data_IF_553136353047
#
_entry.id   IF_553136353047
#
_cell.length_a   1.000
_cell.length_b   1.000
_cell.length_c   1.000
_cell.angle_alpha   90.00
_cell.angle_beta   90.00
_cell.angle_gamma   90.00
#
_symmetry.space_group_name_H-M   'P 1'
#
loop_
_entity.id
_entity.type
_entity.pdbx_description
1 polymer ?
#
# COMPACT_ATOMS: atom_id res chain seq x y z
N UNK A 1 13.08 -16.11 4.93
CA UNK A 1 12.60 -14.73 5.92
C UNK A 1 11.74 -13.95 5.37
N UNK A 2 10.69 -13.79 5.85
CA UNK A 2 9.56 -13.04 5.27
C UNK A 2 9.55 -11.91 5.41
N UNK A 3 9.66 -10.87 4.36
CA UNK A 3 9.55 -9.20 4.83
C UNK A 3 8.18 -9.33 4.73
N UNK A 4 7.82 -8.36 5.81
CA UNK A 4 6.70 -8.12 6.50
C UNK A 4 6.04 -7.01 5.18
N UNK A 5 5.09 -7.53 4.74
CA UNK A 5 4.32 -6.46 3.92
C UNK A 5 2.80 -6.37 3.83
N UNK A 6 2.07 -5.58 3.91
CA UNK A 6 1.08 -5.03 4.10
C UNK A 6 -0.01 -5.69 2.97
N UNK A 7 0.94 -6.20 2.07
CA UNK A 7 0.03 -6.63 0.31
C UNK A 7 -1.24 -8.03 0.81
N UNK A 8 -2.64 -7.77 0.43
CA UNK A 8 -3.70 -8.25 0.53
C UNK A 8 -3.49 -9.07 -0.80
N UNK A 9 -2.20 -9.36 -1.92
CA UNK A 9 -2.63 -10.09 -2.79
C UNK A 9 -3.58 -9.76 -3.60
N UNK A 10 -4.63 -8.08 -3.64
CA UNK A 10 -4.85 -7.99 -4.47
C UNK A 10 -4.20 -6.54 -5.22
N UNK A 11 -4.09 -6.41 -6.30
CA UNK A 11 -2.81 -5.70 -7.34
C UNK A 11 -4.82 -4.71 -8.09
N UNK A 12 -5.08 -3.98 -7.02
CA UNK A 12 -5.74 -2.88 -7.70
C UNK A 12 -5.44 -1.55 -7.83
N UNK A 13 -5.16 -0.84 -8.39
CA UNK A 13 -4.70 0.72 -8.76
C UNK A 13 -5.53 1.66 -8.66
N UNK A 14 -5.48 2.51 -8.46
CA UNK A 14 -6.23 3.88 -8.40
C UNK A 14 -6.21 3.74 -9.74
N UNK A 15 -7.65 4.70 -10.52
CA UNK A 15 -7.51 5.18 -11.97
C UNK A 15 -6.48 6.17 -12.93
N UNK A 16 -5.62 6.74 -11.51
CA UNK A 16 -4.47 7.28 -12.12
C UNK A 16 -3.17 6.37 -12.16
N UNK A 17 -3.28 5.31 -11.51
CA UNK A 17 -2.09 3.99 -11.52
C UNK A 17 -1.14 4.65 -10.84
N UNK A 18 -1.32 5.27 -9.54
CA UNK A 18 -0.32 6.15 -8.54
C UNK A 18 -0.54 5.29 -7.20
N UNK A 19 -1.37 4.54 -6.75
CA UNK A 19 -1.13 3.69 -5.59
C UNK A 19 -2.30 2.51 -5.72
N UNK A 20 -1.97 1.48 -5.01
CA UNK A 20 -3.08 0.08 -4.99
C UNK A 20 -4.12 0.61 -3.52
N UNK A 21 -5.53 0.62 -4.29
CA UNK A 21 -6.76 0.78 -3.74
C UNK A 21 -6.86 -0.18 -2.41
N UNK A 22 -6.53 -1.50 -2.51
CA UNK A 22 -6.46 -1.83 -1.37
C UNK A 22 -5.25 -2.34 -0.46
N UNK A 23 -4.35 -1.89 -0.84
CA UNK A 23 -3.13 -1.50 0.13
C UNK A 23 -2.46 -0.54 0.34
N UNK A 24 -3.03 0.34 -0.21
CA UNK A 24 -2.75 2.10 -0.10
C UNK A 24 -1.19 2.16 -0.83
N UNK A 25 -0.41 1.13 -1.03
CA UNK A 25 0.89 1.51 -1.97
C UNK A 25 1.30 1.98 -3.04
N UNK A 26 2.42 3.04 -3.59
CA UNK A 26 2.07 3.34 -4.45
C UNK A 26 3.05 2.60 -5.35
N UNK A 27 3.16 2.48 -7.16
CA UNK A 27 3.67 1.67 -7.75
C UNK A 27 5.59 1.47 -7.08
N UNK A 28 5.85 2.70 -7.29
CA UNK A 28 7.22 2.86 -6.59
C UNK A 28 7.72 2.01 -5.42
N UNK A 29 6.62 2.39 -4.26
CA UNK A 29 6.84 1.82 -3.48
C UNK A 29 6.86 -0.02 -3.36
N UNK A 30 5.71 -0.24 -4.37
CA UNK A 30 6.37 -1.98 -4.08
C UNK A 30 7.12 -2.39 -5.26
N UNK A 31 7.71 -1.77 -5.57
CA UNK A 31 8.95 -2.03 -6.91
C UNK A 31 10.43 -1.98 -5.62
N UNK A 32 10.15 -0.89 -4.82
CA UNK A 32 11.42 -0.88 -4.40
C UNK A 32 11.49 -1.56 -2.77
N UNK A 33 9.97 -2.04 -2.54
CA UNK A 33 9.93 -2.91 -1.13
C UNK A 33 11.05 -3.62 -0.63
N UNK A 34 11.69 -4.31 -1.68
CA UNK A 34 12.43 -5.27 -1.03
C UNK A 34 13.93 -4.58 -0.91
N UNK A 35 14.01 -3.48 -1.41
CA UNK A 35 15.62 -2.67 -1.03
C UNK A 35 15.14 -1.64 0.30
N UNK A 36 13.72 -1.17 0.52
CA UNK A 36 13.65 -0.13 1.42
C UNK A 36 14.04 -0.73 2.98
N UNK A 37 14.80 -0.40 3.79
CA UNK A 37 15.13 -0.65 4.88
C UNK A 37 14.00 -0.44 5.72
N UNK A 38 13.98 -1.13 6.96
CA UNK A 38 12.84 -1.59 7.76
C UNK A 38 12.50 -0.52 8.22
N UNK A 39 12.84 0.70 8.48
CA UNK A 39 12.62 1.89 9.50
C UNK A 39 11.74 2.61 7.90
N UNK A 40 11.74 2.62 6.99
CA UNK A 40 10.67 3.43 5.83
C UNK A 40 9.83 2.20 5.64
N UNK A 41 9.95 0.99 5.85
CA UNK A 41 8.66 0.13 5.93
C UNK A 41 7.92 0.48 6.57
N UNK A 42 8.26 0.44 8.03
CA UNK A 42 7.67 0.82 9.10
C UNK A 42 6.95 2.12 8.77
N UNK A 43 7.67 3.09 8.42
CA UNK A 43 6.78 4.77 7.99
C UNK A 43 5.78 4.89 7.18
N UNK A 44 6.08 4.31 5.93
CA UNK A 44 5.40 3.62 4.75
C UNK A 44 3.59 2.58 5.84
N UNK A 45 4.28 1.69 6.25
CA UNK A 45 2.85 1.04 7.05
C UNK A 45 2.11 2.05 7.95
N UNK A 46 2.54 2.58 8.54
CA UNK A 46 1.84 3.55 9.52
C UNK A 46 0.82 5.03 8.63
N UNK A 47 1.53 5.11 7.39
CA UNK A 47 1.04 6.34 6.82
C UNK A 47 -0.35 5.38 5.49
N UNK A 48 -0.18 3.94 5.26
CA UNK A 48 -0.95 3.70 4.60
C UNK A 48 -2.86 3.89 4.76
N UNK A 49 -3.01 3.22 6.02
CA UNK A 49 -4.34 3.59 6.81
C UNK A 49 -4.73 4.86 6.71
N UNK A 50 -4.18 6.15 6.55
CA UNK A 50 -4.26 7.60 6.16
C UNK A 50 -4.90 7.36 4.64
N UNK A 51 -4.04 7.21 3.91
CA UNK A 51 -3.99 7.28 2.60
C UNK A 51 -4.83 6.31 1.91
N UNK A 52 -5.48 5.35 2.34
CA UNK A 52 -6.91 4.37 2.35
C UNK A 52 -7.75 5.38 2.90
N UNK A 53 -8.05 5.69 3.94
CA UNK A 53 -8.63 6.87 4.51
C UNK A 53 -8.97 7.99 3.71
N UNK A 54 -8.43 8.37 2.80
CA UNK A 54 -8.10 9.34 2.02
C UNK A 54 -8.75 9.35 0.48
N UNK A 55 -7.83 7.63 0.08
CA UNK A 55 -8.34 7.20 -1.26
C UNK A 55 -9.78 6.29 -1.46
N UNK A 56 -10.06 5.72 -0.12
CA UNK A 56 -11.77 5.04 0.08
C UNK A 56 -12.99 6.09 -0.17
N UNK A 57 -12.70 6.32 -1.75
CA UNK A 57 -13.98 6.02 -2.52
C UNK A 57 -14.70 4.78 -2.63
N UNK A 58 -14.17 3.59 -2.26
CA UNK A 58 -14.39 2.42 -1.81
C UNK A 58 -15.08 1.44 -0.49
N UNK A 59 -16.30 1.76 -1.02
CA UNK A 59 -16.68 1.54 0.18
C UNK A 59 -16.38 -0.20 1.18
N UNK A 60 -16.58 -0.39 2.35
CA UNK A 60 -15.93 -1.49 2.45
C UNK A 60 -17.45 -2.43 1.93
N UNK A 61 -17.07 -3.89 1.52
CA UNK A 61 -17.99 -4.50 0.71
C UNK A 61 -17.81 -5.95 2.33
N UNK A 62 -19.12 -6.83 2.31
CA UNK A 62 -19.20 -7.58 3.80
C UNK A 62 -17.89 -8.66 3.24
#
# INVERSE_FOLDING_TARGET
MTIPSPCRKVCTLDDAGEWCTACGRTLDEIARWAMLPPGERKAIMAQLPARLDRGSGERPGP
#
